data_IF_833192788388
#
_entry.id   IF_833192788388
#
_cell.length_a   1.000
_cell.length_b   1.000
_cell.length_c   1.000
_cell.angle_alpha   90.00
_cell.angle_beta   90.00
_cell.angle_gamma   90.00
#
_symmetry.space_group_name_H-M   'P 1'
#
loop_
_entity.id
_entity.type
_entity.pdbx_description
1 polymer ?
#
# COMPACT_ATOMS: atom_id res chain seq x y z
N UNK A 1 8.17 -11.13 -14.10
CA UNK A 1 9.18 -9.82 -14.12
C UNK A 1 9.31 -9.41 -15.03
N UNK A 2 9.56 -7.69 -14.53
CA UNK A 2 9.21 -6.69 -15.41
C UNK A 2 7.98 -5.75 -15.36
N UNK A 3 7.35 -6.09 -14.78
CA UNK A 3 6.07 -5.14 -14.86
C UNK A 3 6.01 -4.07 -13.93
N UNK A 4 6.97 -4.05 -12.88
CA UNK A 4 6.78 -3.23 -11.36
C UNK A 4 7.44 -1.58 -12.18
N UNK A 5 8.25 -1.70 -13.23
CA UNK A 5 8.76 -0.64 -13.73
C UNK A 5 7.53 0.51 -14.16
N UNK A 6 7.16 -0.61 -15.50
CA UNK A 6 6.32 0.29 -16.02
C UNK A 6 4.55 0.52 -14.81
N UNK A 7 4.56 -0.25 -13.79
CA UNK A 7 3.53 -0.10 -12.90
C UNK A 7 3.78 1.10 -12.37
N UNK A 8 5.18 1.60 -11.99
CA UNK A 8 5.75 2.52 -10.97
C UNK A 8 5.98 3.84 -12.00
N UNK A 9 6.10 3.54 -13.08
CA UNK A 9 6.65 4.72 -13.90
C UNK A 9 5.23 5.83 -14.40
N UNK A 10 4.26 5.72 -13.60
CA UNK A 10 3.28 6.78 -13.51
C UNK A 10 3.07 7.45 -12.63
N UNK A 11 3.87 6.98 -11.41
CA UNK A 11 3.56 7.82 -10.25
C UNK A 11 4.71 8.95 -9.40
N UNK A 12 5.77 9.02 -10.42
CA UNK A 12 6.45 10.30 -10.33
C UNK A 12 7.48 10.15 -9.09
N UNK A 13 7.96 8.52 -8.32
CA UNK A 13 8.84 8.40 -7.50
C UNK A 13 10.39 9.08 -7.50
N UNK A 14 9.66 9.90 -6.42
CA UNK A 14 11.31 10.84 -5.92
C UNK A 14 12.16 9.80 -5.15
N UNK A 15 13.36 10.60 -4.48
CA UNK A 15 14.11 10.60 -3.65
C UNK A 15 13.88 10.89 -2.09
N UNK A 16 13.37 10.64 -0.89
CA UNK A 16 12.44 10.89 0.07
C UNK A 16 10.94 10.54 0.32
N UNK A 17 10.57 9.87 -0.91
CA UNK A 17 8.84 9.45 -0.87
C UNK A 17 9.03 8.22 0.01
N UNK A 18 8.03 7.45 0.05
CA UNK A 18 7.97 6.47 0.67
C UNK A 18 6.97 5.58 0.33
N UNK A 19 6.91 4.04 -0.44
CA UNK A 19 6.53 3.16 -1.05
C UNK A 19 5.89 2.15 -0.13
N UNK A 20 4.79 2.30 0.19
CA UNK A 20 3.70 1.00 1.19
C UNK A 20 3.86 -0.25 0.12
N UNK A 21 4.20 -1.43 0.07
CA UNK A 21 3.84 -2.45 -0.43
C UNK A 21 2.86 -3.18 0.32
N UNK A 22 2.26 -4.00 -0.26
CA UNK A 22 1.51 -5.11 0.68
C UNK A 22 0.66 -6.52 -0.23
N UNK A 23 1.36 -7.09 0.30
CA UNK A 23 1.48 -8.51 -0.35
C UNK A 23 1.85 -9.51 0.81
N UNK A 24 0.40 -10.23 0.96
CA UNK A 24 -0.03 -11.46 2.14
C UNK A 24 1.17 -12.61 1.81
N UNK A 25 1.23 -12.99 0.63
CA UNK A 25 2.52 -13.98 0.94
C UNK A 25 4.12 -13.51 0.25
N UNK A 26 3.80 -12.00 -0.64
CA UNK A 26 5.40 -11.38 -0.85
C UNK A 26 6.35 -12.40 -2.21
N UNK A 27 6.18 -13.25 -2.39
CA UNK A 27 6.78 -13.84 -3.20
C UNK A 27 6.39 -13.77 -4.40
N UNK A 28 5.43 -12.84 -5.35
CA UNK A 28 5.34 -12.52 -6.33
C UNK A 28 6.35 -12.08 -7.04
N UNK A 29 6.67 -11.54 -8.60
CA UNK A 29 7.90 -10.96 -8.79
C UNK A 29 7.27 -9.33 -8.40
N UNK A 30 6.14 -8.55 -9.15
CA UNK A 30 5.49 -7.44 -8.77
C UNK A 30 5.87 -6.47 -7.49
N UNK A 31 5.48 -7.24 -6.32
CA UNK A 31 5.59 -6.26 -4.75
C UNK A 31 7.35 -6.33 -4.65
N UNK A 32 8.04 -7.33 -5.27
CA UNK A 32 9.72 -7.91 -5.11
C UNK A 32 10.27 -6.52 -5.24
N UNK A 33 9.96 -6.86 -7.14
CA UNK A 33 10.58 -5.45 -8.16
C UNK A 33 10.20 -3.94 -7.40
N UNK A 34 9.17 -3.67 -7.08
CA UNK A 34 8.69 -2.28 -6.49
C UNK A 34 9.75 -1.99 -5.50
N UNK A 35 9.73 -3.06 -4.34
CA UNK A 35 10.64 -2.36 -3.43
C UNK A 35 12.14 -2.31 -3.80
N UNK A 36 12.45 -3.01 -4.84
CA UNK A 36 14.10 -2.89 -5.25
C UNK A 36 14.09 -1.60 -6.25
N UNK A 37 13.20 -1.00 -6.94
CA UNK A 37 13.38 0.12 -7.57
C UNK A 37 12.61 1.09 -6.82
N UNK A 38 12.27 1.11 -5.80
CA UNK A 38 12.06 1.89 -4.52
C UNK A 38 13.37 2.16 -4.13
N UNK A 39 14.72 0.59 -3.76
CA UNK A 39 15.61 1.24 -3.53
C UNK A 39 16.48 2.00 -3.95
N UNK A 40 16.14 1.83 -6.07
CA UNK A 40 16.74 2.13 -6.61
C UNK A 40 16.78 3.83 -6.70
N UNK A 41 15.80 4.18 -6.31
CA UNK A 41 15.48 5.79 -6.59
C UNK A 41 15.36 6.28 -5.13
N UNK A 42 15.73 6.03 -4.15
CA UNK A 42 15.82 6.48 -2.39
C UNK A 42 14.59 7.06 -2.13
N UNK A 43 14.00 6.17 -2.18
CA UNK A 43 12.47 6.40 -1.73
C UNK A 43 12.33 5.04 -1.15
N UNK A 44 12.17 5.13 0.83
CA UNK A 44 11.69 4.29 1.35
C UNK A 44 10.59 3.53 1.38
N UNK A 45 11.05 2.37 1.59
CA UNK A 45 9.66 0.83 1.29
C UNK A 45 9.35 0.29 2.57
N UNK A 46 7.99 0.19 2.85
CA UNK A 46 7.31 -0.45 3.80
C UNK A 46 6.56 -1.86 3.17
N UNK A 47 6.99 -3.10 3.69
CA UNK A 47 6.12 -4.15 3.35
C UNK A 47 5.16 -4.57 4.40
N UNK A 48 4.05 -4.73 4.44
CA UNK A 48 3.24 -5.16 5.01
C UNK A 48 2.79 -6.54 4.53
N UNK A 49 2.70 -7.44 5.26
CA UNK A 49 2.97 -8.95 4.79
C UNK A 49 2.90 -9.38 6.15
N UNK A 50 2.27 -11.06 5.80
CA UNK A 50 2.46 -12.18 6.70
C UNK A 50 3.83 -12.82 6.67
N UNK A 51 4.42 -13.34 7.57
CA UNK A 51 5.74 -13.43 7.76
C UNK A 51 5.17 -15.21 7.80
N UNK A 52 4.13 -15.16 8.99
CA UNK A 52 3.84 -17.10 9.08
C UNK A 52 3.40 -17.67 7.91
N UNK A 53 2.41 -16.61 6.78
CA UNK A 53 2.45 -17.24 5.40
C UNK A 53 3.87 -17.37 4.52
N UNK A 54 4.52 -16.47 4.07
CA UNK A 54 5.46 -15.80 3.77
C UNK A 54 6.50 -16.87 3.55
N UNK A 55 6.94 -16.70 4.66
CA UNK A 55 8.08 -18.04 4.98
C UNK A 55 7.93 -18.97 4.38
N UNK A 56 6.72 -19.59 4.40
CA UNK A 56 6.56 -21.61 4.27
C UNK A 56 5.98 -21.63 2.85
N UNK A 57 5.51 -20.38 1.53
CA UNK A 57 5.44 -20.77 0.28
C UNK A 57 6.59 -20.98 -0.36
N UNK A 58 6.73 -21.71 -1.71
CA UNK A 58 7.97 -21.88 -2.27
C UNK A 58 8.34 -20.31 -2.76
N UNK A 59 9.24 -19.90 -2.95
CA UNK A 59 9.90 -18.77 -3.74
C UNK A 59 9.29 -18.92 -5.21
N UNK A 60 9.31 -17.45 -5.98
CA UNK A 60 8.22 -17.43 -7.38
C UNK A 60 9.90 -16.56 -8.30
N UNK A 61 10.39 -15.43 -8.01
CA UNK A 61 11.01 -14.14 -7.81
C UNK A 61 12.42 -14.76 -8.19
N UNK A 62 13.40 -14.88 -9.53
CA UNK A 62 14.38 -15.07 -9.84
C UNK A 62 15.81 -14.80 -9.18
N UNK A 63 15.69 -13.46 -8.13
CA UNK A 63 16.33 -12.57 -6.56
C UNK A 63 16.75 -13.88 -5.38
N UNK A 64 16.08 -15.35 -5.62
CA UNK A 64 15.51 -15.82 -4.18
C UNK A 64 15.03 -15.00 -2.93
N UNK A 65 14.52 -13.70 -2.74
CA UNK A 65 14.13 -13.39 -2.02
C UNK A 65 12.56 -13.34 -1.61
N UNK A 66 12.17 -13.00 -1.16
CA UNK A 66 10.96 -12.17 -0.39
C UNK A 66 10.29 -11.03 -0.29
N UNK A 67 9.53 -10.39 -0.43
CA UNK A 67 9.03 -9.13 0.18
C UNK A 67 9.76 -8.58 1.03
N UNK A 68 9.45 -9.49 2.45
CA UNK A 68 9.99 -9.30 3.52
C UNK A 68 11.69 -9.06 3.46
N UNK A 69 12.40 -9.72 2.78
CA UNK A 69 13.70 -9.82 2.61
C UNK A 69 14.09 -8.48 2.20
N UNK A 70 13.70 -7.92 0.88
CA UNK A 70 13.57 -6.99 -0.10
C UNK A 70 13.25 -5.21 0.85
N UNK A 71 12.10 -5.58 1.28
CA UNK A 71 11.82 -4.14 1.81
C UNK A 71 12.98 -3.32 2.72
N UNK A 72 13.08 -2.21 3.16
CA UNK A 72 13.65 -1.53 4.05
C UNK A 72 13.04 -1.73 5.50
N UNK A 73 11.63 -1.55 5.73
CA UNK A 73 10.60 -1.49 6.49
C UNK A 73 9.60 -2.83 6.69
N UNK A 74 9.64 -3.50 7.39
CA UNK A 74 8.55 -4.53 6.81
C UNK A 74 7.84 -4.70 8.53
N UNK A 75 6.53 -4.86 8.06
CA UNK A 75 5.48 -4.91 9.51
C UNK A 75 4.38 -6.44 8.87
N UNK A 76 4.46 -7.15 10.00
CA UNK A 76 4.15 -8.25 9.83
C UNK A 76 2.55 -8.36 9.90
N UNK A 77 1.65 -9.05 9.54
CA UNK A 77 -0.06 -8.71 9.61
C UNK A 77 -0.66 -9.63 11.13
N UNK A 78 0.85 -10.80 11.25
CA UNK A 78 0.55 -12.29 11.78
C UNK A 78 -0.60 -12.82 11.50
N UNK A 79 -1.15 -12.44 10.10
CA UNK A 79 -1.79 -13.55 9.61
C UNK A 79 -1.69 -15.23 9.64
N UNK A 80 -1.86 -16.55 9.62
CA UNK A 80 -1.77 -17.60 9.79
C UNK A 80 -1.25 -17.95 8.06
N UNK A 81 -0.55 -18.93 8.12
CA UNK A 81 -0.70 -19.80 7.14
C UNK A 81 -1.58 -20.43 5.95
N UNK A 82 -1.96 -20.09 5.07
CA UNK A 82 -3.38 -19.49 4.37
C UNK A 82 -4.24 -18.80 3.96
N UNK A 83 -3.97 -17.27 5.35
CA UNK A 83 -4.93 -16.66 4.92
C UNK A 83 -6.12 -16.91 5.58
N UNK A 84 -6.68 -17.86 6.56
CA UNK A 84 -7.64 -18.31 6.93
C UNK A 84 -6.87 -18.47 7.89
N UNK A 85 -8.94 -18.48 9.20
CA UNK A 85 -9.03 -18.99 10.40
C UNK A 85 -10.11 -20.11 10.73
N UNK A 86 -10.63 -19.95 9.88
CA UNK A 86 -12.22 -20.40 10.05
C UNK A 86 -12.15 -22.02 9.25
N UNK A 87 -11.77 -23.33 10.25
CA UNK A 87 -11.98 -24.45 9.46
C UNK A 87 -13.73 -24.21 9.20
N UNK A 88 -13.95 -25.48 8.12
CA UNK A 88 -14.90 -25.42 7.16
C UNK A 88 -15.41 -27.04 7.27
N UNK A 89 -16.10 -27.35 7.67
CA UNK A 89 -16.80 -28.98 8.12
C UNK A 89 -16.94 -29.72 6.40
N UNK A 90 -15.83 -30.57 6.49
CA UNK A 90 -16.40 -31.51 5.18
C UNK A 90 -15.68 -31.10 3.95
N UNK A 91 -14.81 -29.86 4.41
CA UNK A 91 -13.41 -29.18 3.32
C UNK A 91 -12.12 -29.49 3.86
N UNK A 92 -10.89 -29.75 3.37
CA UNK A 92 -9.61 -29.66 3.63
C UNK A 92 -9.07 -27.88 3.42
N UNK A 93 -9.95 -27.05 2.96
CA UNK A 93 -9.91 -25.58 3.26
C UNK A 93 -10.48 -25.33 4.33
N UNK A 94 -9.96 -23.84 4.54
CA UNK A 94 -10.50 -23.10 5.94
C UNK A 94 -11.26 -21.76 5.05
N UNK A 95 -11.59 -21.34 5.62
CA UNK A 95 -12.09 -19.56 5.19
C UNK A 95 -11.99 -18.35 6.27
N UNK A 96 -12.66 -17.25 6.05
CA UNK A 96 -12.39 -16.37 7.21
C UNK A 96 -10.57 -15.72 6.89
N UNK A 97 -10.41 -14.80 5.72
CA UNK A 97 -9.08 -14.59 5.55
C UNK A 97 -8.84 -12.98 6.66
N UNK A 98 -8.01 -12.64 7.01
CA UNK A 98 -7.39 -12.05 8.18
C UNK A 98 -6.70 -10.43 7.42
N UNK A 99 -5.94 -11.10 6.40
CA UNK A 99 -4.43 -9.86 6.26
C UNK A 99 -5.70 -8.92 5.74
N UNK A 100 -6.13 -8.88 4.96
CA UNK A 100 -6.90 -7.50 4.43
C UNK A 100 -7.12 -6.91 5.62
N UNK A 101 -8.05 -6.83 6.51
CA UNK A 101 -8.79 -6.85 7.83
C UNK A 101 -7.24 -5.99 8.87
N UNK A 102 -6.21 -6.85 8.72
CA UNK A 102 -5.06 -6.96 9.42
C UNK A 102 -4.42 -5.26 8.31
N UNK A 103 -4.16 -5.38 7.17
CA UNK A 103 -3.30 -4.46 6.80
C UNK A 103 -4.03 -3.11 6.66
N UNK A 104 -5.37 -3.11 6.79
CA UNK A 104 -6.32 -1.83 6.85
C UNK A 104 -5.82 -1.34 8.03
N UNK A 105 -6.03 -2.33 9.27
CA UNK A 105 -5.83 -1.13 10.50
C UNK A 105 -4.76 -0.85 10.69
N UNK A 106 -3.34 -1.76 10.64
CA UNK A 106 -2.05 -1.48 10.08
C UNK A 106 -2.09 0.20 9.48
N UNK A 107 -2.55 -0.08 8.51
CA UNK A 107 -2.54 1.37 7.38
C UNK A 107 -2.87 2.35 7.71
N UNK A 108 -4.25 2.12 8.44
CA UNK A 108 -5.20 3.62 9.40
C UNK A 108 -4.36 3.63 10.40
N UNK A 109 -3.24 2.89 10.90
CA UNK A 109 -2.51 3.12 12.27
C UNK A 109 -1.41 4.02 11.84
N UNK A 110 -0.74 4.02 11.02
CA UNK A 110 0.36 4.77 10.08
C UNK A 110 -0.36 5.85 9.81
N UNK A 111 -1.19 6.32 8.92
CA UNK A 111 -1.58 7.38 9.07
C UNK A 111 -2.26 8.31 10.06
N UNK A 112 -3.06 7.77 10.88
CA UNK A 112 -3.03 8.05 12.20
C UNK A 112 -1.68 8.84 13.12
N UNK A 113 -0.73 7.98 13.43
CA UNK A 113 0.26 8.11 14.27
C UNK A 113 1.12 9.57 13.15
N UNK A 114 1.16 9.26 11.92
CA UNK A 114 1.79 10.01 11.15
C UNK A 114 1.09 11.74 11.46
N UNK A 115 -0.12 11.81 11.00
CA UNK A 115 -1.15 12.90 11.48
C UNK A 115 -0.54 13.49 12.84
N UNK A 116 -0.58 12.48 13.96
CA UNK A 116 0.21 13.09 15.43
C UNK A 116 1.18 13.61 15.38
N UNK A 117 2.11 13.10 14.81
CA UNK A 117 4.03 13.34 14.96
C UNK A 117 3.86 14.91 14.10
N UNK A 118 3.05 14.52 13.51
CA UNK A 118 3.18 16.54 12.14
C UNK A 118 2.41 17.09 13.08
N UNK A 119 1.18 17.17 14.11
CA UNK A 119 0.62 18.09 15.06
C UNK A 119 1.62 18.62 15.67
N UNK A 120 2.34 17.46 16.19
CA UNK A 120 3.34 17.43 17.42
C UNK A 120 4.18 18.44 16.95
N UNK A 121 4.50 18.96 15.88
CA UNK A 121 5.71 19.26 15.28
C UNK A 121 4.88 21.07 15.21
N UNK A 122 3.89 21.57 15.23
CA UNK A 122 3.07 22.04 15.02
C UNK A 122 3.15 22.26 13.35
N UNK A 123 2.75 21.43 12.49
CA UNK A 123 2.32 21.16 11.38
C UNK A 123 0.61 21.03 11.71
N UNK A 124 0.23 21.61 10.43
CA UNK A 124 -1.16 21.52 9.88
C UNK A 124 -1.11 19.91 9.29
N UNK A 125 -1.39 19.07 9.90
CA UNK A 125 -1.64 18.06 8.70
C UNK A 125 -2.46 17.81 7.27
N UNK A 126 -2.34 17.34 6.28
CA UNK A 126 -3.22 17.15 5.51
C UNK A 126 -4.09 16.10 5.38
N UNK A 127 -5.26 15.82 5.27
CA UNK A 127 -6.77 14.82 5.78
C UNK A 127 -7.76 15.66 5.13
N UNK A 128 -8.28 14.26 4.81
CA UNK A 128 -9.36 14.58 3.89
C UNK A 128 -10.70 14.14 5.51
N UNK A 129 -11.97 14.95 5.48
CA UNK A 129 -13.04 15.11 6.07
C UNK A 129 -13.93 14.07 5.70
N UNK A 130 -15.02 13.33 6.35
CA UNK A 130 -15.94 12.87 5.54
C UNK A 130 -16.84 14.10 4.84
N UNK A 131 -17.28 13.81 3.67
CA UNK A 131 -18.31 14.35 2.68
C UNK A 131 -19.75 14.91 3.27
N UNK A 132 -19.73 13.79 4.32
CA UNK A 132 -21.02 14.05 5.11
C UNK A 132 -20.79 15.29 6.59
N UNK A 133 -20.07 15.77 6.56
CA UNK A 133 -19.90 16.70 7.51
C UNK A 133 -19.94 18.08 7.25
N UNK A 134 -20.65 19.16 7.17
CA UNK A 134 -20.71 20.37 7.09
C UNK A 134 -19.84 21.10 6.52
N UNK A 135 -18.51 20.97 6.87
CA UNK A 135 -17.50 21.85 6.77
C UNK A 135 -16.43 20.97 6.16
N UNK A 136 -16.70 20.01 5.51
CA UNK A 136 -16.24 19.30 4.82
C UNK A 136 -16.02 19.30 3.05
N UNK A 137 -17.07 19.88 3.06
CA UNK A 137 -16.64 20.13 1.77
C UNK A 137 -15.54 21.17 0.91
N UNK A 138 -15.60 22.20 1.53
CA UNK A 138 -14.38 23.43 1.44
C UNK A 138 -13.46 23.12 1.66
N UNK A 139 -12.87 22.37 3.04
CA UNK A 139 -11.64 21.38 3.38
C UNK A 139 -11.24 20.66 2.06
N UNK A 140 -12.37 19.37 2.20
CA UNK A 140 -11.49 18.42 0.76
C UNK A 140 -10.82 19.20 -0.42
N UNK A 141 -12.11 20.48 -0.97
CA UNK A 141 -11.71 21.09 -1.72
C UNK A 141 -10.30 21.57 -1.87
N UNK A 142 -10.16 22.37 -1.30
CA UNK A 142 -8.89 22.98 -0.78
C UNK A 142 -7.47 22.20 -1.07
N UNK A 143 -7.84 20.60 0.01
CA UNK A 143 -6.79 19.85 -0.09
C UNK A 143 -6.24 19.00 -1.34
N UNK A 144 -7.85 18.70 -2.35
CA UNK A 144 -7.52 18.19 -3.83
C UNK A 144 -6.99 19.19 -4.50
N UNK A 145 -7.15 20.73 -4.79
CA UNK A 145 -6.42 21.48 -5.47
C UNK A 145 -4.86 21.65 -4.92
N UNK A 146 -4.90 21.48 -3.73
CA UNK A 146 -3.45 21.66 -3.37
C UNK A 146 -2.74 20.44 -3.99
N UNK A 147 -3.38 19.29 -3.31
CA UNK A 147 -2.41 18.07 -3.64
C UNK A 147 -2.48 16.87 -4.94
N UNK A 148 -3.72 17.78 -5.99
CA UNK A 148 -4.34 16.77 -6.79
C UNK A 148 -3.28 16.33 -7.72
N UNK A 149 -1.95 17.16 -8.03
CA UNK A 149 -1.13 16.74 -8.42
C UNK A 149 0.20 15.93 -8.21
N UNK A 150 -0.25 15.29 -7.14
CA UNK A 150 0.83 13.97 -6.37
C UNK A 150 -0.34 12.77 -6.84
N UNK A 151 -1.38 13.07 -7.29
CA UNK A 151 -2.24 12.01 -7.30
C UNK A 151 -1.96 11.77 -8.59
N UNK A 152 -2.10 10.12 -8.66
CA UNK A 152 -1.67 9.35 -10.20
C UNK A 152 -2.99 9.54 -10.74
N UNK A 153 -4.42 9.22 -9.85
CA UNK A 153 -5.08 9.23 -10.39
C UNK A 153 -5.59 10.32 -11.39
N UNK A 154 -5.20 11.56 -11.17
CA UNK A 154 -5.81 12.95 -11.47
C UNK A 154 -4.96 13.43 -12.42
N UNK A 155 -3.94 12.74 -12.24
CA UNK A 155 -2.67 13.53 -13.69
C UNK A 155 -3.10 12.70 -15.01
N UNK A 156 -4.07 11.21 -15.07
CA UNK A 156 -4.76 10.64 -16.10
C UNK A 156 -5.85 11.87 -16.55
N UNK A 157 -6.22 12.32 -18.08
CA UNK A 157 -7.21 13.39 -18.31
C UNK A 157 -8.61 12.25 -17.79
N UNK A 158 -9.66 12.52 -17.55
CA UNK A 158 -10.98 11.62 -17.31
C UNK A 158 -11.52 11.46 -18.43
N UNK A 159 -10.70 10.28 -19.50
CA UNK A 159 -11.08 10.65 -20.51
C UNK A 159 -12.72 9.48 -20.36
N UNK A 160 -13.67 10.20 -19.71
CA UNK A 160 -15.54 9.22 -20.27
C UNK A 160 -16.01 10.38 -20.99
N UNK A 161 -15.79 11.68 -20.58
CA UNK A 161 -16.71 12.62 -21.85
C UNK A 161 -15.92 13.16 -22.89
N UNK A 162 -14.71 12.92 -23.10
CA UNK A 162 -13.94 13.93 -23.72
C UNK A 162 -13.69 12.71 -25.67
N UNK A 163 -14.44 11.35 -25.21
CA UNK A 163 -14.86 10.93 -26.74
C UNK A 163 -16.60 10.63 -27.28
N UNK A 164 -16.99 11.88 -26.73
CA UNK A 164 -18.57 12.40 -27.24
C UNK A 164 -18.51 13.35 -27.40
N UNK A 165 -17.44 14.16 -27.98
CA UNK A 165 -17.95 15.39 -29.18
C UNK A 165 -17.32 15.14 -30.43
#
# INVERSE_FOLDING_TARGET
>A
EGMARIMLGRYGLEAGDVLIVISNSGINAIPIEMVQIAREKGVTSVAITSIAHSSRVPLRHSSGQRLYDAADIVIDTHSPYGDTVLPVPGSEFRAGSTSSIASIAIVQAIVVQTIALLSERGMVPPFFVSANVPEGKDHNHAMMAKYQKRLARYQIPLTWEEEKK
#
